data_IF_664011685735
#
_entry.id   IF_664011685735
#
_cell.length_a   1.000
_cell.length_b   1.000
_cell.length_c   1.000
_cell.angle_alpha   90.00
_cell.angle_beta   90.00
_cell.angle_gamma   90.00
#
_symmetry.space_group_name_H-M   'P 1'
#
loop_
_entity.id
_entity.type
_entity.pdbx_description
1 polymer ?
#
# COMPACT_ATOMS: atom_id res chain seq x y z
N UNK A 1 41.09 20.85 -10.68
CA UNK A 1 39.86 20.06 -10.86
C UNK A 1 39.53 18.67 -9.95
N UNK A 2 40.85 18.14 -9.07
CA UNK A 2 41.15 17.26 -8.72
C UNK A 2 40.14 17.03 -7.46
N UNK A 3 40.41 17.84 -6.81
CA UNK A 3 39.49 18.06 -5.41
C UNK A 3 38.16 17.42 -4.90
N UNK A 4 37.52 18.13 -5.70
CA UNK A 4 36.60 18.42 -5.80
C UNK A 4 35.84 16.81 -6.54
N UNK A 5 36.29 15.96 -7.12
CA UNK A 5 36.20 14.89 -7.46
C UNK A 5 36.22 13.99 -6.03
N UNK A 6 37.20 14.31 -5.63
CA UNK A 6 37.90 13.03 -4.22
C UNK A 6 36.30 13.09 -3.66
N UNK A 7 35.87 14.49 -3.08
CA UNK A 7 34.84 14.91 -2.10
C UNK A 7 33.32 14.09 -2.28
N UNK A 8 33.46 14.39 -3.85
CA UNK A 8 31.85 13.80 -4.00
C UNK A 8 32.27 12.12 -4.18
N UNK A 9 33.15 11.59 -4.43
CA UNK A 9 33.44 9.96 -4.37
C UNK A 9 33.76 9.65 -2.98
N UNK A 10 34.15 10.27 -2.01
CA UNK A 10 34.22 10.17 -0.32
C UNK A 10 32.69 10.22 0.01
N UNK A 11 31.83 11.07 -0.31
CA UNK A 11 30.50 11.36 0.11
C UNK A 11 29.68 9.96 -0.70
N UNK A 12 29.79 9.49 -2.18
CA UNK A 12 28.93 8.86 -2.45
C UNK A 12 28.80 6.95 -1.69
N UNK A 13 30.55 7.10 -1.73
CA UNK A 13 30.64 5.41 -1.31
C UNK A 13 30.30 5.04 -0.23
N UNK A 14 29.91 5.61 0.83
CA UNK A 14 29.25 5.06 2.08
C UNK A 14 28.19 5.33 1.83
N UNK A 15 27.27 6.53 1.43
CA UNK A 15 25.97 6.49 0.58
C UNK A 15 25.71 5.39 0.16
N UNK A 16 26.55 4.63 -0.84
CA UNK A 16 25.64 2.98 -1.57
C UNK A 16 25.90 2.05 -0.83
N UNK A 17 26.63 1.70 0.17
CA UNK A 17 27.33 0.76 0.82
C UNK A 17 26.44 0.78 2.06
N UNK A 18 26.10 1.79 2.60
CA UNK A 18 24.94 1.68 3.77
C UNK A 18 23.29 1.69 3.17
N UNK A 19 23.17 1.87 1.72
CA UNK A 19 22.11 1.60 0.83
C UNK A 19 21.81 0.05 1.03
N UNK A 20 23.19 -0.61 0.37
CA UNK A 20 23.09 -2.27 0.01
C UNK A 20 22.81 -3.22 1.89
N UNK A 21 23.44 -2.58 2.61
CA UNK A 21 23.38 -2.87 3.90
C UNK A 21 21.93 -3.38 4.57
N UNK A 22 21.17 -1.86 4.44
CA UNK A 22 19.66 -1.52 5.06
C UNK A 22 18.97 -2.64 4.10
N UNK A 23 19.39 -2.63 2.77
CA UNK A 23 18.23 -3.61 1.95
C UNK A 23 18.76 -5.49 1.99
N UNK A 24 19.48 -5.69 3.14
CA UNK A 24 19.81 -6.85 3.36
C UNK A 24 18.58 -7.26 4.60
N UNK A 25 18.20 -6.75 5.46
CA UNK A 25 17.73 -6.72 6.98
C UNK A 25 16.26 -7.01 6.70
N UNK A 26 15.74 -6.96 5.58
CA UNK A 26 14.14 -7.33 5.07
C UNK A 26 14.38 -8.79 4.26
N UNK A 27 13.89 -9.89 5.31
CA UNK A 27 13.96 -11.22 4.48
C UNK A 27 13.54 -11.50 3.15
N UNK A 28 14.30 -11.19 2.30
CA UNK A 28 13.50 -11.10 0.85
C UNK A 28 13.01 -12.44 0.26
N UNK A 29 11.51 -12.33 -0.23
CA UNK A 29 10.75 -13.76 -0.41
C UNK A 29 11.52 -14.31 -1.35
N UNK A 30 11.65 -15.57 -0.90
CA UNK A 30 12.06 -16.64 -2.17
C UNK A 30 10.41 -17.44 -2.94
N UNK A 31 10.49 -16.65 -3.59
CA UNK A 31 9.27 -16.62 -4.85
C UNK A 31 9.38 -17.72 -6.07
N UNK A 32 9.47 -19.11 -4.80
CA UNK A 32 9.35 -20.26 -5.60
C UNK A 32 10.42 -20.59 -6.29
N UNK A 33 11.80 -20.08 -5.89
CA UNK A 33 13.47 -20.63 -6.46
C UNK A 33 14.09 -20.27 -5.31
N UNK A 34 15.31 -21.52 -5.38
CA UNK A 34 15.64 -21.80 -4.12
C UNK A 34 16.57 -20.53 -3.83
N UNK A 35 16.67 -19.53 -4.12
CA UNK A 35 17.51 -18.60 -3.91
C UNK A 35 16.35 -16.85 -3.62
N UNK A 36 17.19 -16.01 -2.92
CA UNK A 36 16.21 -15.01 -2.05
C UNK A 36 16.55 -13.95 -3.27
N UNK A 37 15.53 -13.21 -3.73
CA UNK A 37 14.96 -12.21 -4.67
C UNK A 37 16.33 -11.48 -4.82
N UNK A 38 17.42 -11.11 -3.73
CA UNK A 38 18.69 -10.33 -4.19
C UNK A 38 19.40 -10.98 -4.46
N UNK A 39 19.86 -12.65 -4.15
CA UNK A 39 20.67 -13.03 -4.61
C UNK A 39 20.60 -13.74 -6.17
N UNK A 40 19.12 -13.99 -6.89
CA UNK A 40 18.76 -14.17 -8.19
C UNK A 40 19.33 -12.84 -9.01
N UNK A 41 18.82 -11.71 -8.09
CA UNK A 41 19.25 -10.13 -9.25
C UNK A 41 20.24 -9.95 -9.00
N UNK A 42 21.47 -10.03 -8.07
CA UNK A 42 22.91 -10.22 -8.11
C UNK A 42 23.48 -11.01 -9.23
N UNK A 43 22.68 -12.53 -8.98
CA UNK A 43 23.06 -13.75 -10.25
C UNK A 43 23.15 -13.27 -11.73
N UNK A 44 21.63 -12.24 -11.58
CA UNK A 44 21.24 -12.08 -13.26
C UNK A 44 21.70 -10.80 -13.74
N UNK A 45 22.56 -10.06 -12.86
CA UNK A 45 23.61 -8.88 -12.97
C UNK A 45 25.19 -9.17 -13.45
N UNK A 46 25.26 -10.57 -12.26
CA UNK A 46 26.77 -11.02 -12.35
C UNK A 46 26.64 -11.39 -14.32
N UNK A 47 25.88 -12.54 -14.71
CA UNK A 47 25.51 -13.22 -15.45
C UNK A 47 25.26 -12.20 -17.31
N UNK A 48 24.73 -10.81 -16.73
CA UNK A 48 24.56 -10.28 -17.72
C UNK A 48 26.11 -9.35 -18.23
N UNK A 49 26.64 -9.15 -16.92
CA UNK A 49 28.27 -8.47 -17.05
C UNK A 49 28.89 -9.54 -17.50
N UNK A 50 29.02 -10.63 -17.01
CA UNK A 50 29.66 -11.66 -18.13
C UNK A 50 29.67 -12.32 -19.54
N UNK A 51 28.44 -11.72 -19.80
CA UNK A 51 27.96 -11.95 -21.51
C UNK A 51 28.89 -10.73 -22.32
N UNK A 52 29.74 -10.19 -22.35
CA UNK A 52 30.73 -9.56 -22.86
C UNK A 52 31.95 -10.13 -22.97
N UNK A 53 31.98 -10.81 -23.82
CA UNK A 53 32.77 -11.68 -24.12
C UNK A 53 34.30 -11.01 -24.91
N UNK A 54 35.30 -10.85 -24.32
CA UNK A 54 36.10 -9.94 -24.20
C UNK A 54 37.40 -10.80 -25.40
N UNK A 55 37.01 -11.79 -26.13
CA UNK A 55 37.40 -12.31 -27.17
C UNK A 55 36.46 -12.68 -28.11
N UNK A 56 35.80 -11.96 -28.88
CA UNK A 56 34.69 -12.70 -30.44
C UNK A 56 35.48 -13.68 -30.60
N UNK A 57 35.65 -14.90 -30.43
CA UNK A 57 35.72 -15.92 -31.54
C UNK A 57 34.84 -15.46 -32.81
N UNK A 58 35.62 -15.94 -33.90
CA UNK A 58 34.90 -15.60 -35.44
C UNK A 58 34.37 -16.57 -35.49
N UNK A 59 32.80 -16.50 -35.63
CA UNK A 59 32.06 -18.00 -35.43
C UNK A 59 31.45 -17.77 -36.94
N UNK A 60 31.72 -18.92 -37.70
CA UNK A 60 31.58 -18.89 -38.80
C UNK A 60 30.47 -19.42 -39.18
N UNK A 61 29.39 -18.39 -39.67
CA UNK A 61 28.28 -18.40 -39.99
C UNK A 61 28.09 -19.13 -41.10
N UNK A 62 27.57 -20.54 -40.61
CA UNK A 62 26.92 -21.80 -42.10
C UNK A 62 25.89 -20.59 -42.79
N UNK A 63 25.12 -20.20 -43.86
CA UNK A 63 23.93 -20.07 -44.42
C UNK A 63 22.91 -20.73 -43.39
N UNK A 64 21.92 -20.76 -43.41
CA UNK A 64 21.00 -21.68 -42.59
C UNK A 64 20.25 -21.95 -43.67
N UNK A 65 20.03 -23.39 -43.71
CA UNK A 65 18.98 -24.28 -45.01
C UNK A 65 17.50 -23.11 -44.66
N UNK A 66 17.29 -23.60 -45.96
CA UNK A 66 16.56 -22.54 -46.72
C UNK A 66 15.10 -23.39 -45.31
N UNK A 67 13.92 -22.48 -45.83
CA UNK A 67 13.16 -22.22 -44.72
C UNK A 67 11.76 -23.48 -46.11
N UNK A 68 11.75 -24.82 -45.21
CA UNK A 68 11.14 -25.82 -46.22
C UNK A 68 10.06 -25.04 -46.54
N UNK A 69 9.65 -24.24 -48.15
CA UNK A 69 8.38 -24.11 -48.28
C UNK A 69 7.71 -25.05 -48.25
N UNK A 70 6.21 -25.32 -48.14
CA UNK A 70 5.33 -26.09 -48.66
C UNK A 70 5.40 -26.24 -50.47
N UNK A 71 4.83 -27.52 -50.50
CA UNK A 71 4.92 -27.44 -52.20
C UNK A 71 4.04 -26.74 -52.81
N UNK A 72 4.68 -26.33 -54.35
CA UNK A 72 4.10 -25.29 -54.69
C UNK A 72 2.24 -25.88 -55.14
N UNK A 73 1.16 -25.57 -54.36
CA UNK A 73 -0.04 -25.86 -54.36
C UNK A 73 -0.53 -26.05 -53.55
N UNK A 74 0.20 -26.51 -51.75
CA UNK A 74 -0.41 -26.04 -50.67
C UNK A 74 -0.38 -24.39 -49.84
N UNK A 75 -1.01 -23.42 -50.95
CA UNK A 75 -0.98 -21.76 -50.94
C UNK A 75 -2.59 -21.99 -50.21
N UNK A 76 -3.74 -22.73 -50.42
CA UNK A 76 -5.13 -22.77 -49.65
C UNK A 76 -4.56 -22.58 -48.51
N UNK A 77 -4.63 -21.23 -47.39
CA UNK A 77 -5.36 -21.69 -46.54
C UNK A 77 -6.62 -21.81 -46.29
N UNK A 78 -6.81 -22.60 -45.03
CA UNK A 78 -8.76 -22.78 -44.82
C UNK A 78 -9.08 -21.80 -44.94
N UNK A 79 -10.76 -21.35 -45.27
CA UNK A 79 -11.57 -19.79 -45.73
C UNK A 79 -11.92 -19.75 -44.48
N UNK A 80 -11.85 -18.16 -44.21
CA UNK A 80 -12.14 -17.58 -42.87
C UNK A 80 -13.35 -18.54 -42.07
N UNK A 81 -13.00 -18.76 -41.12
CA UNK A 81 -14.48 -18.85 -40.68
C UNK A 81 -15.45 -18.43 -40.69
N UNK A 82 -16.76 -18.80 -41.18
CA UNK A 82 -18.10 -17.65 -41.32
C UNK A 82 -18.29 -17.42 -39.53
N UNK A 83 -18.32 -15.92 -39.33
CA UNK A 83 -18.99 -15.60 -38.49
C UNK A 83 -20.37 -16.00 -38.28
N UNK A 84 -20.04 -16.23 -36.71
CA UNK A 84 -21.41 -17.05 -36.00
C UNK A 84 -22.36 -16.60 -36.09
N UNK A 85 -23.20 -17.04 -37.25
CA UNK A 85 -24.44 -16.73 -37.66
C UNK A 85 -25.73 -16.56 -36.67
N UNK A 86 -26.27 -16.11 -35.81
CA UNK A 86 -27.38 -16.63 -35.24
C UNK A 86 -28.26 -18.04 -34.94
N UNK A 87 -27.58 -18.69 -34.33
CA UNK A 87 -27.46 -20.16 -33.40
C UNK A 87 -29.21 -19.99 -32.95
N UNK A 88 -29.85 -21.34 -32.90
CA UNK A 88 -30.54 -21.40 -31.93
C UNK A 88 -31.02 -20.95 -30.11
N UNK A 89 -29.58 -20.91 -29.66
CA UNK A 89 -29.24 -21.00 -28.63
C UNK A 89 -28.45 -19.21 -28.33
N UNK A 90 -28.04 -18.75 -29.61
CA UNK A 90 -27.88 -17.22 -29.45
C UNK A 90 -28.80 -16.87 -30.65
N UNK A 91 -29.77 -16.06 -30.27
CA UNK A 91 -30.79 -15.44 -30.92
C UNK A 91 -29.93 -14.08 -32.26
N UNK A 92 -28.96 -13.20 -31.22
CA UNK A 92 -28.37 -12.20 -31.86
C UNK A 92 -26.34 -13.02 -31.87
N UNK A 93 -26.18 -12.32 -33.06
CA UNK A 93 -24.93 -12.35 -33.54
C UNK A 93 -23.62 -11.88 -32.24
N UNK A 94 -22.82 -12.62 -32.17
CA UNK A 94 -21.84 -11.85 -30.86
C UNK A 94 -21.53 -10.65 -31.07
N UNK A 95 -20.94 -10.04 -32.48
CA UNK A 95 -21.07 -8.76 -32.98
C UNK A 95 -22.46 -7.90 -32.52
N UNK A 96 -23.80 -8.37 -33.04
CA UNK A 96 -25.27 -7.13 -32.78
C UNK A 96 -24.97 -7.71 -31.18
N UNK A 97 -24.86 -8.42 -30.52
CA UNK A 97 -25.03 -8.19 -29.43
C UNK A 97 -23.87 -7.18 -28.59
N UNK A 98 -22.78 -7.18 -29.03
CA UNK A 98 -21.48 -6.53 -28.74
C UNK A 98 -22.27 -4.81 -29.16
N UNK A 99 -22.81 -4.46 -30.04
CA UNK A 99 -23.25 -3.27 -30.76
C UNK A 99 -24.02 -3.01 -30.21
N UNK A 100 -25.36 -3.64 -29.11
CA UNK A 100 -26.42 -3.41 -28.71
C UNK A 100 -25.85 -2.82 -27.01
N UNK A 101 -25.23 -3.70 -26.63
CA UNK A 101 -23.54 -3.48 -25.45
C UNK A 101 -23.38 -2.10 -25.37
N UNK A 102 -22.85 -1.96 -26.45
CA UNK A 102 -22.30 -0.46 -26.79
C UNK A 102 -23.44 0.55 -26.50
N UNK A 103 -24.40 0.52 -27.21
CA UNK A 103 -25.29 1.60 -27.52
C UNK A 103 -26.18 2.04 -26.41
N UNK A 104 -26.35 0.88 -25.31
CA UNK A 104 -27.14 1.08 -24.31
C UNK A 104 -26.13 1.75 -23.21
N UNK A 105 -24.53 1.58 -23.11
CA UNK A 105 -23.80 1.94 -22.25
C UNK A 105 -23.77 3.65 -22.79
N UNK A 106 -23.83 3.82 -23.61
CA UNK A 106 -24.17 4.97 -24.27
C UNK A 106 -24.83 6.11 -23.88
N UNK A 107 -25.92 5.45 -23.84
CA UNK A 107 -27.31 5.90 -23.94
C UNK A 107 -27.67 6.14 -22.19
N UNK A 108 -26.84 5.26 -21.29
CA UNK A 108 -26.86 5.47 -19.86
C UNK A 108 -25.63 6.13 -19.03
N UNK A 109 -24.92 6.26 -20.14
CA UNK A 109 -23.67 7.17 -19.74
C UNK A 109 -23.56 8.20 -18.40
N UNK A 110 -24.51 8.72 -18.84
CA UNK A 110 -24.78 9.86 -17.31
C UNK A 110 -25.68 9.38 -16.14
N UNK A 111 -26.20 8.52 -16.45
CA UNK A 111 -27.29 7.73 -15.73
C UNK A 111 -26.12 6.96 -13.99
N UNK A 112 -26.17 7.57 -13.33
CA UNK A 112 -25.34 6.97 -11.93
C UNK A 112 -26.22 5.94 -11.07
N UNK A 113 -27.64 5.37 -11.61
CA UNK A 113 -28.15 4.34 -11.14
C UNK A 113 -28.20 3.39 -11.92
N UNK A 114 -27.75 3.45 -12.96
CA UNK A 114 -27.62 2.43 -14.09
C UNK A 114 -26.79 1.07 -13.59
N UNK A 115 -27.11 -0.07 -14.23
CA UNK A 115 -26.50 -1.29 -13.79
C UNK A 115 -26.15 -1.85 -15.15
N UNK A 116 -24.77 -1.95 -15.60
CA UNK A 116 -24.74 -2.87 -16.75
C UNK A 116 -25.00 -4.55 -16.88
N UNK A 117 -25.28 -5.07 -17.74
CA UNK A 117 -25.68 -6.43 -17.68
C UNK A 117 -24.45 -7.08 -17.91
N UNK A 118 -23.08 -6.23 -18.16
CA UNK A 118 -22.03 -7.10 -18.58
C UNK A 118 -21.63 -7.64 -17.11
N UNK A 119 -21.23 -8.82 -16.72
CA UNK A 119 -20.85 -9.28 -15.64
C UNK A 119 -18.87 -8.83 -15.83
N UNK A 120 -18.44 -7.88 -15.23
CA UNK A 120 -16.97 -8.00 -15.25
C UNK A 120 -16.52 -9.47 -14.77
N UNK A 121 -15.35 -9.98 -15.01
CA UNK A 121 -14.48 -11.05 -14.23
C UNK A 121 -14.17 -11.00 -13.49
N UNK A 122 -13.93 -9.25 -12.58
CA UNK A 122 -13.61 -8.86 -11.24
C UNK A 122 -14.81 -8.78 -10.31
N UNK A 123 -14.17 -9.73 -9.36
CA UNK A 123 -15.45 -9.81 -8.15
C UNK A 123 -15.62 -8.35 -7.41
N UNK A 124 -15.80 -7.12 -8.25
CA UNK A 124 -16.84 -6.16 -7.31
C UNK A 124 -18.02 -6.53 -7.08
N UNK A 125 -18.00 -5.93 -5.62
CA UNK A 125 -19.29 -6.18 -4.88
C UNK A 125 -19.72 -4.83 -5.42
N UNK A 126 -21.14 -4.27 -5.93
CA UNK A 126 -21.27 -3.38 -6.19
C UNK A 126 -21.64 -2.33 -5.23
N UNK A 127 -22.01 -3.14 -3.67
CA UNK A 127 -22.21 -2.49 -2.60
C UNK A 127 -21.30 -1.88 -1.86
N UNK A 128 -20.24 -3.14 -2.04
CA UNK A 128 -19.00 -2.19 -1.60
C UNK A 128 -18.19 -1.24 -2.02
N UNK A 129 -18.39 -1.16 -3.27
CA UNK A 129 -17.49 0.11 -4.33
C UNK A 129 -18.64 1.48 -4.05
N UNK A 130 -20.22 1.38 -3.70
CA UNK A 130 -20.69 2.21 -3.45
C UNK A 130 -20.09 2.68 -2.27
N UNK A 131 -20.26 2.27 -1.39
CA UNK A 131 -20.05 2.48 0.37
C UNK A 131 -18.71 2.78 0.31
N UNK A 132 -17.46 2.90 -1.10
CA UNK A 132 -15.94 2.82 -0.73
C UNK A 132 -15.90 4.47 -1.17
N UNK A 133 -16.84 4.67 -2.51
CA UNK A 133 -17.26 5.80 -3.12
C UNK A 133 -17.44 7.01 -1.59
N UNK A 134 -18.90 6.56 -1.43
CA UNK A 134 -19.56 7.20 -0.23
C UNK A 134 -18.61 7.89 0.73
N UNK A 135 -17.36 6.62 1.42
CA UNK A 135 -16.59 7.11 1.95
C UNK A 135 -15.47 7.74 1.76
N UNK A 136 -15.50 7.54 0.50
CA UNK A 136 -13.97 8.87 -0.36
C UNK A 136 -14.74 9.74 -0.61
N UNK A 137 -15.96 10.39 -0.73
CA UNK A 137 -16.74 11.91 -1.41
C UNK A 137 -16.34 12.66 0.02
N UNK A 138 -15.95 12.37 1.12
CA UNK A 138 -15.70 12.99 2.17
C UNK A 138 -14.27 13.20 2.85
N UNK A 139 -14.20 14.50 2.84
CA UNK A 139 -12.87 14.99 3.55
C UNK A 139 -12.32 13.65 5.00
N UNK A 140 -11.25 14.25 4.90
CA UNK A 140 -10.22 13.09 5.99
C UNK A 140 -10.72 13.86 7.43
N UNK A 141 -11.17 13.77 8.74
CA UNK A 141 -10.99 12.24 8.87
C UNK A 141 -12.67 12.10 8.65
N UNK A 142 -12.98 10.38 8.39
CA UNK A 142 -14.18 10.11 7.95
C UNK A 142 -15.26 10.60 8.72
N UNK A 143 -16.92 10.36 8.49
CA UNK A 143 -17.70 11.42 8.93
C UNK A 143 -18.19 10.11 10.43
N UNK A 144 -18.13 10.93 11.70
CA UNK A 144 -18.42 10.42 12.42
C UNK A 144 -19.65 9.66 12.72
N UNK A 145 -19.35 8.47 13.02
CA UNK A 145 -20.83 7.36 12.90
C UNK A 145 -21.20 7.06 14.41
N UNK A 146 -22.04 6.80 14.68
CA UNK A 146 -23.00 6.33 16.29
C UNK A 146 -21.94 5.34 16.67
N UNK A 147 -21.52 4.39 15.41
CA UNK A 147 -20.71 3.10 16.41
C UNK A 147 -19.74 3.77 16.64
N UNK A 148 -18.94 4.71 16.54
CA UNK A 148 -17.56 4.78 16.86
C UNK A 148 -17.52 5.89 18.28
N UNK A 149 -18.43 5.62 18.74
CA UNK A 149 -19.05 5.76 20.05
C UNK A 149 -19.64 5.09 20.75
N UNK A 150 -19.35 3.62 20.72
CA UNK A 150 -19.58 3.11 21.33
C UNK A 150 -18.51 2.73 22.72
N UNK A 151 -18.72 2.88 23.82
CA UNK A 151 -18.27 2.57 24.64
C UNK A 151 -17.40 1.12 24.56
N UNK A 152 -17.95 0.22 24.08
CA UNK A 152 -16.88 -1.31 23.91
C UNK A 152 -15.53 -1.06 23.13
N UNK A 153 -16.31 -0.26 21.56
CA UNK A 153 -15.25 -0.20 20.85
C UNK A 153 -13.75 0.62 21.48
N UNK A 154 -14.22 1.69 22.45
CA UNK A 154 -13.55 2.96 22.52
C UNK A 154 -12.44 2.28 23.95
N UNK A 155 -12.88 1.12 24.65
CA UNK A 155 -12.47 0.11 25.59
C UNK A 155 -11.41 -0.44 25.01
N UNK A 156 -11.84 -1.08 23.65
CA UNK A 156 -10.92 -2.11 23.10
C UNK A 156 -9.63 -1.25 22.55
N UNK A 157 -9.79 -0.46 21.90
CA UNK A 157 -8.55 0.29 21.31
C UNK A 157 -7.68 0.94 22.20
N UNK A 158 -8.43 1.37 23.27
CA UNK A 158 -7.55 1.57 24.38
C UNK A 158 -6.62 0.65 25.36
N UNK A 159 -7.01 -0.59 25.15
CA UNK A 159 -6.64 -1.52 25.53
C UNK A 159 -5.60 -2.21 24.63
N UNK A 160 -5.84 -1.82 23.55
CA UNK A 160 -4.80 -2.42 22.02
C UNK A 160 -3.97 -0.98 22.57
N UNK A 161 -4.13 -0.33 22.55
CA UNK A 161 -3.08 1.25 22.57
C UNK A 161 -2.40 0.67 24.23
N UNK A 162 -2.94 0.22 25.10
CA UNK A 162 -1.94 0.27 25.81
C UNK A 162 -1.09 -1.14 25.97
N UNK A 163 -1.44 -2.34 25.14
CA UNK A 163 -0.74 -3.71 24.93
C UNK A 163 0.20 -3.37 24.08
N UNK A 164 0.09 -2.19 23.28
CA UNK A 164 1.26 -1.89 22.40
C UNK A 164 2.54 -0.35 22.94
N UNK A 165 1.64 0.11 23.36
CA UNK A 165 2.64 1.24 24.25
C UNK A 165 3.90 0.88 25.45
N UNK A 166 3.11 -0.29 26.31
CA UNK A 166 3.74 -0.45 27.41
C UNK A 166 3.15 -2.31 27.60
N UNK A 167 3.75 -3.03 26.93
CA UNK A 167 3.86 -4.56 27.31
C UNK A 167 3.63 -5.05 28.71
N UNK A 168 3.07 -6.47 28.97
CA UNK A 168 2.99 -6.54 30.08
C UNK A 168 4.37 -6.37 31.46
N UNK A 169 4.19 -5.51 32.35
CA UNK A 169 6.02 -5.75 33.37
C UNK A 169 5.95 -7.04 33.70
N UNK A 170 4.64 -8.15 34.02
CA UNK A 170 4.96 -9.25 34.87
C UNK A 170 5.75 -10.06 33.91
N UNK A 171 4.89 -10.40 32.23
CA UNK A 171 5.09 -11.11 31.22
C UNK A 171 5.54 -10.78 30.21
N UNK A 172 6.21 -11.83 29.24
CA UNK A 172 6.40 -11.48 27.92
C UNK A 172 5.59 -12.16 27.21
N UNK A 173 5.04 -11.10 26.44
CA UNK A 173 4.13 -11.60 25.43
C UNK A 173 4.87 -11.72 23.83
N UNK A 174 5.08 -11.17 23.72
CA UNK A 174 6.71 -11.83 22.16
C UNK A 174 7.73 -11.69 22.45
N UNK A 175 8.56 -12.00 21.42
CA UNK A 175 10.12 -12.63 21.84
C UNK A 175 11.10 -11.36 21.60
N UNK A 176 10.21 -10.38 20.70
CA UNK A 176 11.03 -9.06 20.32
C UNK A 176 10.96 -8.26 21.65
N UNK A 177 10.11 -8.87 23.02
CA UNK A 177 10.47 -7.78 23.46
C UNK A 177 11.53 -7.91 24.64
N UNK A 178 12.37 -7.24 25.37
CA UNK A 178 13.40 -7.38 26.55
C UNK A 178 13.16 -8.55 27.76
N UNK A 179 13.52 -8.77 27.88
CA UNK A 179 13.63 -9.88 29.53
C UNK A 179 12.85 -8.87 30.19
N UNK A 180 12.12 -9.43 31.09
CA UNK A 180 11.53 -8.85 32.33
C UNK A 180 11.99 -8.16 33.36
N UNK A 181 13.55 -8.62 33.45
CA UNK A 181 14.87 -8.01 34.38
C UNK A 181 14.85 -6.50 33.70
N UNK A 182 15.22 -6.08 32.50
CA UNK A 182 15.16 -4.74 31.98
C UNK A 182 13.81 -3.82 32.38
N UNK A 183 12.96 -4.69 31.88
CA UNK A 183 11.67 -3.77 32.44
C UNK A 183 11.08 -3.46 33.64
N UNK A 184 11.64 -3.82 34.93
CA UNK A 184 11.46 -4.08 36.32
C UNK A 184 11.68 -2.57 36.47
N UNK A 185 11.02 -1.36 36.54
CA UNK A 185 11.10 0.11 37.11
C UNK A 185 12.28 -0.17 38.40
N UNK A 186 13.02 0.83 38.63
CA UNK A 186 14.00 0.67 40.03
C UNK A 186 13.10 0.93 40.97
N UNK A 187 13.21 0.06 42.17
CA UNK A 187 12.32 0.44 43.54
C UNK A 187 12.14 1.29 43.88
N UNK A 188 12.36 2.71 43.68
CA UNK A 188 12.26 4.42 44.48
C UNK A 188 11.66 4.77 42.83
N UNK A 189 11.14 4.51 41.51
CA UNK A 189 10.41 5.00 40.27
C UNK A 189 8.89 5.42 40.82
N UNK A 190 7.96 6.44 40.91
CA UNK A 190 6.70 6.65 40.51
C UNK A 190 6.53 6.17 39.74
N UNK A 191 5.82 4.82 39.39
CA UNK A 191 5.09 4.10 38.19
C UNK A 191 3.67 4.49 38.03
N UNK A 192 2.84 4.56 39.26
CA UNK A 192 1.62 4.80 39.09
C UNK A 192 1.03 6.19 39.45
N UNK A 193 2.11 7.57 39.40
CA UNK A 193 1.87 8.69 39.37
C UNK A 193 2.01 9.17 38.02
N UNK A 194 0.80 8.71 37.44
CA UNK A 194 0.90 9.71 35.84
C UNK A 194 -0.02 10.74 36.15
N UNK A 195 0.33 12.08 36.70
CA UNK A 195 0.04 13.04 36.86
C UNK A 195 -1.36 13.18 35.99
N UNK A 196 -1.72 14.86 37.10
CA UNK A 196 -2.63 15.31 35.50
C UNK A 196 -3.12 15.42 34.19
N UNK A 197 -3.73 15.02 33.03
CA UNK A 197 -4.14 15.14 32.21
C UNK A 197 -3.50 16.50 31.48
N UNK A 198 -2.72 17.18 30.93
CA UNK A 198 -2.32 18.78 30.30
C UNK A 198 -3.82 19.08 29.63
N UNK A 199 -4.70 18.64 29.27
CA UNK A 199 -5.93 19.31 28.54
C UNK A 199 -6.57 19.21 30.25
N UNK A 200 -6.62 18.82 30.93
CA UNK A 200 -6.94 19.26 32.27
C UNK A 200 -6.88 20.03 33.02
N UNK A 201 -5.30 20.11 33.21
CA UNK A 201 -4.76 21.60 33.54
C UNK A 201 -4.66 22.91 33.13
N UNK A 202 -4.65 22.39 31.68
CA UNK A 202 -5.18 23.62 30.59
C UNK A 202 -6.95 24.19 30.66
N UNK A 203 -7.32 23.14 31.01
CA UNK A 203 -8.75 23.88 31.34
C UNK A 203 -9.08 24.50 32.56
N UNK A 204 -8.30 23.69 33.95
CA UNK A 204 -8.64 24.70 35.08
C UNK A 204 -7.72 26.07 34.86
N UNK A 205 -6.59 25.86 34.28
CA UNK A 205 -6.00 27.74 34.10
C UNK A 205 -6.57 28.62 34.04
N UNK A 206 -7.80 28.16 32.55
CA UNK A 206 -8.54 28.51 31.72
C UNK A 206 -9.59 29.35 32.48
N UNK A 207 -10.55 28.20 33.76
CA UNK A 207 -11.46 28.83 34.53
C UNK A 207 -11.01 29.59 35.17
N UNK A 208 -9.52 29.05 35.87
CA UNK A 208 -9.13 30.43 36.86
C UNK A 208 -8.63 31.51 36.41
N UNK A 209 -7.93 31.88 35.01
CA UNK A 209 -8.10 32.82 34.36
C UNK A 209 -9.40 33.56 33.98
N UNK A 210 -10.49 32.90 33.75
CA UNK A 210 -11.96 33.28 33.54
C UNK A 210 -12.62 33.89 34.73
N UNK A 211 -12.35 33.32 36.41
CA UNK A 211 -12.78 33.54 37.60
C UNK A 211 -11.63 34.79 37.89
N UNK A 212 -11.00 34.92 37.61
CA UNK A 212 -9.71 36.25 37.59
C UNK A 212 -10.53 37.74 37.08
N UNK A 213 -11.11 37.38 35.65
CA UNK A 213 -11.07 38.42 35.18
C UNK A 213 -12.83 38.70 35.53
N UNK A 214 -13.56 37.64 36.00
CA UNK A 214 -14.98 38.05 36.46
C UNK A 214 -14.87 39.14 38.07
N UNK A 215 -13.48 38.65 39.21
CA UNK A 215 -12.99 39.26 40.20
C UNK A 215 -12.77 40.57 39.81
N UNK A 216 -12.10 40.81 38.55
CA UNK A 216 -11.18 41.93 38.35
C UNK A 216 -11.92 43.24 37.80
N UNK A 217 -13.54 42.69 37.62
CA UNK A 217 -14.35 43.54 36.72
C UNK A 217 -15.18 44.46 37.08
N UNK A 218 -14.66 45.82 36.52
CA UNK A 218 -15.54 46.77 37.45
C UNK A 218 -16.11 47.62 38.54
N UNK A 219 -15.67 46.87 39.52
CA UNK A 219 -16.18 47.46 40.72
C UNK A 219 -15.26 47.46 41.90
N UNK A 220 -13.61 47.30 41.31
CA UNK A 220 -12.92 47.34 41.94
C UNK A 220 -12.04 48.54 41.94
N UNK A 221 -12.62 49.97 40.89
CA UNK A 221 -12.20 51.13 40.77
C UNK A 221 -12.92 52.01 41.03
N UNK A 222 -13.98 51.97 42.33
CA UNK A 222 -14.75 53.04 43.35
C UNK A 222 -13.92 53.26 43.97
N UNK A 223 -13.75 54.36 44.94
CA UNK A 223 -13.71 54.59 46.21
C UNK A 223 -15.17 55.07 46.58
N UNK A 224 -15.36 54.39 47.80
CA UNK A 224 -16.25 54.98 48.19
C UNK A 224 -17.26 56.20 48.39
#
# INVERSE_FOLDING_TARGET
MTERTCARVALLAPLVVSGLALSGCMGSPTYGTDKTASAQLAGDLTSAFSVMPKNKQRIDYKPRPELVKPAPGQKQLPPPQDSATASADWPESPEQRRARLRAEATLNQDDPSYQAQIVDDIQTDPVAIKSAMAQSASSHPPAWTPADSDKGRAAEVKRRLAEQKQGDPNTRKYLSEPPVQYRAAAATAPVDDLGEDEYKKARRLKREAAAKNKSGGMFDWLPW
#
